data_IF_381949670335
#
_entry.id   IF_381949670335
#
_cell.length_a   1.000
_cell.length_b   1.000
_cell.length_c   1.000
_cell.angle_alpha   90.00
_cell.angle_beta   90.00
_cell.angle_gamma   90.00
#
_symmetry.space_group_name_H-M   'P 1'
#
loop_
_entity.id
_entity.type
_entity.pdbx_description
1 polymer ?
#
# COMPACT_ATOMS: atom_id res chain seq x y z
N UNK A 1 6.86 -2.95 -23.19
CA UNK A 1 7.11 -3.05 -21.75
C UNK A 1 7.03 -4.99 -21.93
N UNK A 2 7.85 -5.58 -21.12
CA UNK A 2 7.97 -7.35 -21.46
C UNK A 2 6.71 -7.96 -20.83
N UNK A 3 6.23 -9.19 -20.70
CA UNK A 3 5.70 -9.74 -19.82
C UNK A 3 5.74 -9.69 -18.33
N UNK A 4 6.82 -9.35 -18.53
CA UNK A 4 7.30 -9.63 -16.64
C UNK A 4 7.10 -8.33 -15.80
N UNK A 5 7.07 -6.92 -16.53
CA UNK A 5 6.62 -6.01 -15.66
C UNK A 5 5.22 -5.96 -16.10
N UNK A 6 4.43 -6.29 -17.14
CA UNK A 6 3.19 -6.33 -17.31
C UNK A 6 2.43 -6.78 -15.89
N UNK A 7 3.25 -7.93 -15.85
CA UNK A 7 2.71 -9.24 -14.27
C UNK A 7 2.99 -8.33 -12.89
N UNK A 8 4.08 -7.53 -13.01
CA UNK A 8 4.39 -7.05 -11.53
C UNK A 8 3.58 -6.14 -11.50
N UNK A 9 3.30 -5.00 -13.03
CA UNK A 9 2.21 -3.91 -11.91
C UNK A 9 0.99 -4.38 -12.12
N UNK A 10 0.75 -5.42 -12.59
CA UNK A 10 -0.85 -5.96 -12.42
C UNK A 10 -1.16 -6.42 -11.33
N UNK A 11 -0.71 -7.16 -10.50
CA UNK A 11 -0.89 -7.58 -9.44
C UNK A 11 -1.66 -7.00 -8.25
N UNK A 12 -0.65 -6.01 -7.99
CA UNK A 12 -1.81 -4.67 -7.02
C UNK A 12 -3.12 -4.88 -6.84
N UNK A 13 -3.41 -4.35 -8.32
CA UNK A 13 -4.41 -3.73 -8.67
C UNK A 13 -5.55 -4.97 -9.26
N UNK A 14 -4.86 -6.60 -9.21
CA UNK A 14 -6.10 -7.55 -8.99
C UNK A 14 -6.26 -7.71 -7.64
N UNK A 15 -5.30 -7.66 -6.89
CA UNK A 15 -5.36 -8.02 -5.82
C UNK A 15 -6.69 -6.97 -4.78
N UNK A 16 -6.49 -6.00 -5.36
CA UNK A 16 -8.04 -4.91 -4.71
C UNK A 16 -8.90 -5.11 -5.53
N UNK A 17 -8.93 -5.27 -7.14
CA UNK A 17 -10.52 -6.00 -8.02
C UNK A 17 -10.73 -6.96 -7.02
N UNK A 18 -9.97 -8.02 -6.72
CA UNK A 18 -10.34 -9.51 -6.59
C UNK A 18 -10.75 -9.37 -4.73
N UNK A 19 -10.54 -8.39 -3.80
CA UNK A 19 -11.00 -8.07 -2.35
C UNK A 19 -12.50 -7.22 -2.74
N UNK A 20 -12.59 -6.36 -3.84
CA UNK A 20 -13.61 -5.41 -3.94
C UNK A 20 -14.61 -6.39 -4.30
N UNK A 21 -14.14 -7.83 -5.47
CA UNK A 21 -16.01 -8.51 -5.82
C UNK A 21 -16.44 -9.29 -4.74
N UNK A 22 -15.81 -9.13 -3.53
CA UNK A 22 -16.26 -10.19 -2.07
C UNK A 22 -17.49 -9.66 -2.31
N UNK A 23 -17.82 -8.36 -2.17
CA UNK A 23 -18.87 -7.86 -2.44
C UNK A 23 -20.16 -8.16 -2.64
N UNK A 24 -20.03 -9.05 -3.80
CA UNK A 24 -21.27 -10.15 -4.53
C UNK A 24 -21.60 -11.40 -3.58
N UNK A 25 -20.57 -11.53 -3.21
CA UNK A 25 -20.48 -12.77 -2.09
C UNK A 25 -20.54 -12.73 -0.96
N UNK A 26 -20.79 -12.02 -0.01
CA UNK A 26 -20.70 -11.68 1.18
C UNK A 26 -21.93 -11.19 1.61
N UNK A 27 -22.70 -10.86 2.60
CA UNK A 27 -24.14 -10.91 2.67
C UNK A 27 -24.26 -9.46 3.92
N UNK A 28 -24.16 -8.27 3.83
CA UNK A 28 -24.65 -7.43 5.08
C UNK A 28 -22.39 -6.71 5.26
N UNK A 29 -22.87 -6.27 6.58
CA UNK A 29 -21.43 -5.69 7.45
C UNK A 29 -20.80 -6.87 7.42
N UNK A 30 -19.87 -6.79 7.25
CA UNK A 30 -18.31 -7.14 7.94
C UNK A 30 -18.09 -7.59 9.30
N UNK A 31 -17.93 -8.66 9.61
CA UNK A 31 -17.88 -8.72 10.87
C UNK A 31 -16.51 -8.21 11.49
N UNK A 32 -16.63 -7.27 12.78
CA UNK A 32 -15.58 -6.30 13.20
C UNK A 32 -14.17 -7.98 13.36
N UNK A 33 -14.35 -9.07 13.86
CA UNK A 33 -13.29 -9.70 14.05
C UNK A 33 -12.55 -10.48 12.70
N UNK A 34 -13.14 -10.11 11.52
CA UNK A 34 -13.04 -10.17 10.08
C UNK A 34 -12.22 -9.34 9.78
N UNK A 35 -12.87 -8.04 9.89
CA UNK A 35 -12.22 -6.83 9.63
C UNK A 35 -11.10 -6.53 10.61
N UNK A 36 -10.80 -6.72 11.47
CA UNK A 36 -9.41 -6.83 12.52
C UNK A 36 -8.37 -7.66 11.63
N UNK A 37 -8.92 -9.05 11.83
CA UNK A 37 -7.72 -9.63 10.90
C UNK A 37 -7.19 -9.96 9.88
N UNK A 38 -8.01 -8.98 8.78
CA UNK A 38 -7.80 -8.40 7.58
C UNK A 38 -6.88 -6.95 7.74
N UNK A 39 -7.40 -5.94 7.99
CA UNK A 39 -6.48 -5.06 8.91
C UNK A 39 -5.03 -5.06 9.18
N UNK A 40 -5.42 -6.54 10.29
CA UNK A 40 -4.05 -6.42 11.41
C UNK A 40 -3.01 -7.34 10.04
N UNK A 41 -3.61 -8.64 8.74
CA UNK A 41 -2.81 -9.17 8.34
C UNK A 41 -1.83 -8.12 6.93
N UNK A 42 -3.00 -7.04 6.68
CA UNK A 42 -2.34 -6.13 5.65
C UNK A 42 -1.20 -5.40 6.25
N UNK A 43 -1.60 -4.51 7.48
CA UNK A 43 -0.81 -3.98 8.12
C UNK A 43 0.48 -4.97 8.09
N UNK A 44 0.46 -6.27 8.98
CA UNK A 44 2.06 -6.82 9.16
C UNK A 44 2.74 -7.31 7.79
N UNK A 45 2.01 -6.98 6.36
CA UNK A 45 2.75 -7.56 5.16
C UNK A 45 3.20 -6.28 4.96
N UNK A 46 2.38 -4.81 5.18
CA UNK A 46 3.02 -3.76 4.34
C UNK A 46 4.23 -3.27 5.02
N UNK A 47 4.24 -3.44 6.58
CA UNK A 47 5.41 -2.94 7.46
C UNK A 47 7.04 -4.05 6.91
N UNK A 48 6.67 -5.85 6.37
CA UNK A 48 7.95 -6.40 6.38
C UNK A 48 7.69 -5.84 5.21
N UNK A 49 7.06 -5.58 4.06
CA UNK A 49 7.44 -4.98 2.48
C UNK A 49 8.44 -3.98 2.60
N UNK A 50 8.06 -2.69 3.26
CA UNK A 50 8.59 -1.50 3.80
C UNK A 50 10.29 -1.95 4.17
N UNK A 51 10.46 -2.86 5.08
CA UNK A 51 11.59 -3.45 5.51
C UNK A 51 12.50 -4.55 4.36
N UNK A 52 11.94 -5.34 3.97
CA UNK A 52 12.77 -5.79 3.20
C UNK A 52 12.76 -5.55 1.85
N UNK A 53 12.13 -5.29 1.21
CA UNK A 53 11.69 -4.81 0.07
C UNK A 53 12.38 -3.67 -0.80
N UNK A 54 12.15 -2.76 0.54
CA UNK A 54 12.40 -1.54 0.27
C UNK A 54 13.81 -0.51 0.99
N UNK A 55 14.03 -0.74 2.26
CA UNK A 55 14.64 -0.26 3.45
C UNK A 55 16.30 -0.76 3.28
N UNK A 56 15.77 -2.29 3.40
CA UNK A 56 17.48 -3.12 3.34
C UNK A 56 17.78 -2.68 1.63
N UNK A 57 17.15 -3.07 0.48
CA UNK A 57 17.74 -2.80 -0.94
C UNK A 57 18.26 -0.85 -0.88
N UNK A 58 17.90 -0.47 -0.36
CA UNK A 58 18.31 1.56 -0.07
C UNK A 58 19.67 1.46 0.50
N UNK A 59 19.97 0.82 1.61
CA UNK A 59 20.58 0.69 2.36
C UNK A 59 22.19 -0.09 1.49
N UNK A 60 21.25 -0.79 1.50
CA UNK A 60 22.81 -1.89 0.50
C UNK A 60 23.52 -1.14 -0.41
N UNK A 61 22.39 -0.39 -1.31
CA UNK A 61 22.98 0.47 -2.48
C UNK A 61 23.42 1.71 -2.31
N UNK A 62 24.02 2.10 -1.01
CA UNK A 62 24.22 3.03 0.01
C UNK A 62 25.76 2.88 0.46
N UNK A 63 25.72 1.36 0.55
CA UNK A 63 27.07 0.44 1.12
C UNK A 63 28.47 1.80 0.94
N UNK A 64 28.49 2.02 -0.28
CA UNK A 64 30.00 2.93 -1.06
C UNK A 64 29.67 4.19 0.64
N UNK A 65 28.63 4.67 0.96
CA UNK A 65 28.96 6.26 1.79
C UNK A 65 29.59 5.51 3.21
N UNK A 66 29.63 4.21 3.67
CA UNK A 66 30.18 3.71 4.62
C UNK A 66 29.40 3.81 5.71
N UNK A 67 30.04 5.04 6.79
CA UNK A 67 29.12 5.06 8.40
C UNK A 67 27.97 5.74 8.20
N UNK A 68 27.86 6.68 6.64
CA UNK A 68 26.54 7.07 6.57
C UNK A 68 25.92 6.69 5.45
N UNK A 69 25.84 5.14 5.24
CA UNK A 69 24.92 4.23 4.22
C UNK A 69 23.42 4.70 5.05
N UNK A 70 23.13 4.68 6.14
CA UNK A 70 22.04 5.06 6.55
C UNK A 70 21.11 6.35 6.03
N UNK A 71 21.72 7.84 5.21
CA UNK A 71 21.30 9.04 5.20
C UNK A 71 20.39 8.90 4.53
N UNK A 72 20.65 8.12 3.15
CA UNK A 72 19.58 7.81 1.99
C UNK A 72 17.90 7.45 2.36
N UNK A 73 18.16 6.63 3.29
CA UNK A 73 17.08 5.86 3.66
C UNK A 73 16.64 6.81 5.25
N UNK A 74 17.45 7.17 5.90
CA UNK A 74 16.52 8.53 6.94
C UNK A 74 16.12 9.53 6.23
N UNK A 75 16.34 10.20 5.42
CA UNK A 75 15.88 10.82 4.56
C UNK A 75 14.49 10.64 3.40
N UNK A 76 14.92 9.61 2.97
CA UNK A 76 13.61 9.11 1.92
C UNK A 76 12.84 9.12 2.87
N UNK A 77 12.42 8.27 4.23
CA UNK A 77 11.79 8.10 5.19
C UNK A 77 11.00 8.87 5.48
N UNK A 78 11.76 10.00 6.08
CA UNK A 78 11.27 11.12 6.66
C UNK A 78 10.58 12.01 5.18
N UNK A 79 10.88 12.24 4.34
CA UNK A 79 10.30 12.88 3.40
C UNK A 79 8.61 12.01 3.02
N UNK A 80 8.81 10.62 2.90
CA UNK A 80 7.73 9.71 2.46
C UNK A 80 6.50 10.00 3.61
N UNK A 81 7.04 10.17 4.59
CA UNK A 81 6.19 10.50 5.83
C UNK A 81 5.85 11.81 5.41
N UNK A 82 6.44 12.96 5.45
CA UNK A 82 6.14 14.34 5.41
C UNK A 82 4.85 14.68 4.23
N UNK A 83 5.18 13.77 3.07
CA UNK A 83 4.31 13.88 1.28
C UNK A 83 2.93 13.30 2.08
N UNK A 84 2.86 12.24 3.37
CA UNK A 84 1.48 11.23 2.86
C UNK A 84 0.95 12.65 4.21
N UNK A 85 1.22 12.78 5.10
CA UNK A 85 1.17 13.52 6.06
C UNK A 85 0.70 15.32 5.24
N UNK A 86 1.61 15.72 4.47
CA UNK A 86 0.99 16.95 3.55
C UNK A 86 -0.10 16.44 2.77
N UNK A 87 -0.32 14.94 2.00
CA UNK A 87 -1.17 15.04 1.09
C UNK A 87 -2.61 14.54 1.86
N UNK A 88 -2.31 14.30 3.44
CA UNK A 88 -3.82 13.55 4.45
C UNK A 88 -4.23 15.23 5.09
N UNK A 89 -3.58 16.30 4.76
CA UNK A 89 -4.14 17.56 5.26
C UNK A 89 -4.94 18.06 4.54
N UNK A 90 -4.09 18.00 2.88
CA UNK A 90 -4.58 18.58 1.47
C UNK A 90 -6.01 18.29 0.77
N UNK A 91 -5.88 16.79 0.72
CA UNK A 91 -7.09 16.05 0.38
C UNK A 91 -8.41 15.79 1.37
N UNK A 92 -9.08 16.22 0.63
CA UNK A 92 -10.50 16.07 1.47
C UNK A 92 -10.98 14.26 1.62
N UNK A 93 -10.89 13.19 2.35
CA UNK A 93 -11.07 12.78 2.55
C UNK A 93 -11.75 11.89 3.88
N UNK A 94 -12.33 10.57 4.21
CA UNK A 94 -13.05 10.05 5.30
C UNK A 94 -12.38 8.54 5.74
N UNK A 95 -12.28 8.74 6.92
CA UNK A 95 -11.77 7.18 7.18
C UNK A 95 -13.12 6.40 7.65
N UNK A 96 -12.89 5.35 7.53
CA UNK A 96 -14.03 4.32 7.45
C UNK A 96 -15.37 4.51 8.57
N UNK A 97 -14.53 4.44 9.52
CA UNK A 97 -15.31 4.51 10.57
C UNK A 97 -15.51 5.58 11.63
N UNK A 98 -15.19 6.52 11.14
CA UNK A 98 -15.35 8.17 11.42
C UNK A 98 -16.73 8.76 10.64
N UNK A 99 -17.17 9.85 11.15
CA UNK A 99 -18.20 10.52 10.56
C UNK A 99 -17.68 12.46 10.40
N UNK A 100 -16.35 12.13 10.82
CA UNK A 100 -15.88 13.49 10.79
C UNK A 100 -14.67 13.44 9.31
N UNK A 101 -14.63 14.03 8.42
CA UNK A 101 -14.29 13.95 7.29
C UNK A 101 -13.10 15.34 7.65
N UNK A 102 -11.73 14.31 7.17
CA UNK A 102 -10.39 15.13 7.05
C UNK A 102 -9.93 16.24 5.93
N UNK A 103 -9.07 16.72 5.96
CA UNK A 103 -8.12 17.85 4.76
C UNK A 103 -9.00 18.66 4.73
N UNK A 104 -9.05 19.23 3.48
CA UNK A 104 -9.36 20.62 3.07
C UNK A 104 -11.10 20.48 2.69
N UNK A 105 -11.48 21.20 3.59
CA UNK A 105 -13.07 21.09 3.15
C UNK A 105 -13.67 21.35 1.95
N UNK A 106 -14.79 20.44 1.87
CA UNK A 106 -15.25 20.28 0.56
C UNK A 106 -16.88 19.71 0.56
N UNK A 107 -17.82 19.73 -0.65
CA UNK A 107 -19.10 19.18 -1.15
C UNK A 107 -19.34 18.11 -1.27
N UNK A 108 -18.19 17.53 -1.20
CA UNK A 108 -18.26 15.80 -1.88
C UNK A 108 -18.91 15.11 -0.88
N UNK A 109 -19.74 14.01 -1.21
CA UNK A 109 -20.50 13.09 -0.94
C UNK A 109 -19.40 12.28 -0.06
N UNK A 110 -20.00 11.50 0.80
CA UNK A 110 -19.41 10.50 1.81
C UNK A 110 -18.20 9.58 0.80
N UNK A 111 -19.00 8.54 -0.01
CA UNK A 111 -18.69 8.01 -1.31
C UNK A 111 -17.21 8.38 -1.46
N UNK A 112 -17.47 9.24 -1.91
CA UNK A 112 -16.41 9.91 -2.94
C UNK A 112 -15.08 10.42 -2.20
N UNK A 113 -15.23 10.88 -0.50
CA UNK A 113 -13.92 11.02 0.35
C UNK A 113 -13.68 9.71 0.74
N UNK A 114 -14.75 8.77 0.87
CA UNK A 114 -13.72 7.31 1.23
C UNK A 114 -12.88 6.78 0.43
N UNK A 115 -13.12 6.97 -0.76
CA UNK A 115 -12.43 6.68 -2.63
C UNK A 115 -11.66 7.08 -2.17
N UNK A 116 -10.96 8.28 -1.99
CA UNK A 116 -9.93 9.53 -1.73
C UNK A 116 -9.06 9.10 -0.59
N UNK A 117 -9.57 8.46 0.51
CA UNK A 117 -8.99 7.42 1.67
C UNK A 117 -7.94 6.85 1.01
N UNK A 118 -9.45 5.79 0.43
CA UNK A 118 -8.21 4.73 -0.24
C UNK A 118 -7.33 4.73 -0.95
N UNK A 119 -7.39 5.74 -1.97
CA UNK A 119 -6.72 5.97 -3.06
C UNK A 119 -5.45 6.95 -2.94
N UNK A 120 -5.15 7.54 -1.76
CA UNK A 120 -3.95 8.03 -0.75
C UNK A 120 -3.58 6.65 -0.49
N UNK A 121 -3.51 5.79 -0.25
CA UNK A 121 -2.70 4.57 0.74
C UNK A 121 -2.52 3.98 -0.56
N UNK A 122 -3.36 3.75 -1.78
CA UNK A 122 -2.75 2.70 -3.02
C UNK A 122 -1.61 3.76 -3.93
N UNK A 123 -1.50 4.93 -3.86
CA UNK A 123 -0.45 5.49 -4.16
C UNK A 123 0.42 5.37 -4.06
N UNK A 124 1.50 5.33 -2.59
CA UNK A 124 2.68 4.83 -2.42
C UNK A 124 2.86 3.35 -2.86
N UNK A 125 2.14 2.59 -2.74
CA UNK A 125 2.04 1.20 -3.04
C UNK A 125 2.43 1.09 -4.93
N UNK A 126 1.79 1.84 -5.09
CA UNK A 126 2.40 1.93 -6.84
C UNK A 126 3.32 2.93 -7.22
N UNK A 127 3.60 3.52 -6.71
CA UNK A 127 4.96 4.24 -6.39
C UNK A 127 6.11 3.39 -5.89
N UNK A 128 6.30 2.72 -4.78
CA UNK A 128 7.13 1.25 -4.48
C UNK A 128 7.46 0.61 -6.11
N UNK A 129 6.56 -0.28 -6.08
CA UNK A 129 6.32 -0.99 -7.29
C UNK A 129 7.00 -0.24 -8.51
N UNK A 130 6.52 0.90 -8.74
CA UNK A 130 7.43 1.74 -10.09
C UNK A 130 8.61 1.66 -9.96
N UNK A 131 9.29 2.49 -8.30
CA UNK A 131 10.86 2.21 -8.04
C UNK A 131 11.62 0.97 -8.31
N UNK A 132 11.39 0.08 -7.68
CA UNK A 132 11.82 -1.14 -7.70
C UNK A 132 12.06 -2.03 -9.42
N UNK A 133 10.70 -1.47 -10.36
CA UNK A 133 10.65 -1.84 -11.37
C UNK A 133 12.07 -1.20 -12.14
N UNK A 134 12.46 0.30 -12.04
CA UNK A 134 12.54 1.00 -12.30
C UNK A 134 13.88 0.42 -12.21
N UNK A 135 14.68 0.13 -10.88
CA UNK A 135 15.85 -0.43 -10.22
C UNK A 135 15.85 -1.57 -11.08
N UNK A 136 15.02 -2.13 -11.42
CA UNK A 136 15.35 -3.80 -12.19
C UNK A 136 15.47 -3.63 -13.50
N UNK A 137 14.91 -2.79 -14.06
CA UNK A 137 14.96 -2.80 -15.96
C UNK A 137 16.39 -2.14 -16.07
N UNK A 138 16.94 -0.74 -14.87
CA UNK A 138 17.89 -0.49 -14.92
C UNK A 138 19.38 -1.30 -14.74
N UNK A 139 19.24 -2.47 -14.50
CA UNK A 139 20.51 -3.32 -13.96
C UNK A 139 20.81 -3.28 -12.54
N UNK A 140 20.01 -2.34 -11.53
CA UNK A 140 20.76 -2.37 -9.88
C UNK A 140 21.07 -3.63 -9.41
N UNK A 141 21.86 -3.91 -9.18
CA UNK A 141 22.12 -5.57 -8.70
C UNK A 141 21.34 -6.09 -7.25
N UNK A 142 21.67 -5.13 -6.51
CA UNK A 142 20.48 -5.22 -5.53
C UNK A 142 19.02 -5.69 -5.55
N UNK A 143 18.29 -5.15 -6.79
CA UNK A 143 17.10 -5.70 -7.06
C UNK A 143 17.07 -6.38 -8.17
N UNK A 144 16.35 -7.81 -7.65
CA UNK A 144 16.32 -8.70 -8.97
C UNK A 144 14.65 -8.92 -9.07
N UNK A 145 14.50 -9.41 -10.26
CA UNK A 145 12.99 -9.81 -10.85
C UNK A 145 12.16 -10.16 -9.88
N UNK A 146 12.71 -11.00 -9.13
CA UNK A 146 12.11 -11.92 -8.05
C UNK A 146 11.96 -11.21 -6.92
N UNK A 147 13.11 -10.30 -6.54
CA UNK A 147 12.86 -9.18 -5.22
C UNK A 147 11.24 -8.35 -6.12
N UNK A 148 11.06 -7.85 -7.04
CA UNK A 148 10.16 -6.78 -7.40
C UNK A 148 9.26 -8.06 -7.77
N UNK A 149 8.63 -9.19 -7.66
CA UNK A 149 7.72 -10.04 -8.01
C UNK A 149 7.35 -10.39 -6.33
N UNK A 150 8.32 -10.25 -5.38
CA UNK A 150 8.03 -11.17 -4.06
C UNK A 150 7.29 -9.46 -3.45
N UNK A 151 7.59 -8.06 -3.95
CA UNK A 151 6.85 -7.24 -3.56
C UNK A 151 5.54 -6.98 -3.86
N UNK A 152 5.89 -7.04 -5.24
CA UNK A 152 4.00 -6.68 -5.82
C UNK A 152 2.93 -7.80 -5.43
N UNK A 153 3.47 -9.68 -5.04
CA UNK A 153 2.45 -10.12 -4.74
C UNK A 153 2.71 -9.90 -3.46
N UNK A 154 3.20 -9.36 -2.57
CA UNK A 154 3.19 -8.60 -1.17
C UNK A 154 1.66 -7.54 -1.45
N UNK A 155 1.74 -6.70 -1.72
CA UNK A 155 1.15 -5.74 -2.25
C UNK A 155 -0.11 -6.31 -2.64
N UNK A 156 -0.35 -7.46 -3.25
CA UNK A 156 -1.48 -8.00 -4.36
C UNK A 156 -2.35 -8.55 -3.03
N UNK A 157 -1.41 -9.64 -1.88
CA UNK A 157 -2.11 -10.24 -0.86
C UNK A 157 -2.94 -9.19 0.02
N UNK A 158 -2.25 -7.93 0.80
CA UNK A 158 -2.92 -6.87 1.54
C UNK A 158 -3.73 -6.23 0.53
N UNK A 159 -4.01 -5.63 -0.59
CA UNK A 159 -4.69 -5.30 -1.05
C UNK A 159 -6.13 -6.14 -1.17
N UNK A 160 -5.83 -7.54 -1.53
CA UNK A 160 -7.31 -8.10 -0.94
C UNK A 160 -8.22 -8.01 0.08
N UNK A 161 -7.90 -7.77 1.19
CA UNK A 161 -8.52 -7.58 2.88
C UNK A 161 -8.61 -5.74 2.30
N UNK A 162 -8.06 -4.77 1.94
CA UNK A 162 -8.41 -3.51 1.54
C UNK A 162 -9.44 -2.92 0.51
N UNK A 163 -9.92 -4.20 -0.70
CA UNK A 163 -10.71 -3.90 -1.93
C UNK A 163 -12.03 -4.31 -1.25
N UNK A 164 -12.14 -5.41 -0.02
CA UNK A 164 -13.43 -5.57 0.38
C UNK A 164 -13.71 -4.38 1.74
N UNK A 165 -12.72 -4.32 2.47
CA UNK A 165 -12.54 -3.53 3.50
C UNK A 165 -13.23 -1.59 2.43
N UNK A 166 -13.01 -1.48 1.53
CA UNK A 166 -13.61 -0.05 0.92
C UNK A 166 -15.18 -0.53 0.25
N UNK A 167 -15.17 -2.08 -0.51
CA UNK A 167 -16.94 -2.10 -1.09
C UNK A 167 -17.41 -2.33 -0.03
N UNK A 168 -17.61 -3.29 0.95
CA UNK A 168 -18.27 -3.60 1.81
C UNK A 168 -18.97 -2.86 2.58
N UNK A 169 -18.37 -1.37 3.00
CA UNK A 169 -18.77 0.11 3.84
C UNK A 169 -20.20 0.74 2.59
N UNK A 170 -19.21 0.75 1.24
CA UNK A 170 -19.87 1.91 0.58
C UNK A 170 -21.40 0.71 0.40
N UNK A 171 -21.58 -0.53 -0.06
CA UNK A 171 -22.59 -1.38 0.06
C UNK A 171 -23.83 -0.74 1.27
N UNK A 172 -22.83 -1.38 2.29
CA UNK A 172 -23.60 -1.00 3.59
C UNK A 172 -24.54 0.69 3.57
N UNK A 173 -23.88 1.55 2.94
CA UNK A 173 -24.28 2.90 3.13
C UNK A 173 -25.76 2.88 1.74
N UNK A 174 -25.65 2.00 1.67
CA UNK A 174 -27.15 2.13 0.25
C UNK A 174 -26.20 2.02 -1.26
N UNK A 175 -25.23 1.95 -2.10
CA UNK A 175 -24.49 2.17 -3.03
C UNK A 175 -25.25 0.42 -3.46
N UNK A 176 -25.60 0.43 -4.81
CA UNK A 176 -25.88 -1.23 -5.62
C UNK A 176 -24.28 -1.88 -5.30
N UNK A 177 -24.12 -3.30 -5.47
CA UNK A 177 -23.07 -3.90 -5.72
C UNK A 177 -21.81 -3.58 -6.56
N UNK A 178 -22.91 -3.22 -8.09
CA UNK A 178 -21.95 -3.08 -9.01
C UNK A 178 -21.11 -1.79 -8.67
N UNK A 179 -22.00 -0.76 -8.21
CA UNK A 179 -21.08 0.44 -7.97
C UNK A 179 -20.08 0.40 -7.01
N UNK A 180 -20.86 -0.76 -5.53
CA UNK A 180 -19.09 -0.22 -4.55
C UNK A 180 -18.33 -0.97 -5.28
N UNK A 181 -18.36 -2.33 -5.84
CA UNK A 181 -17.25 -2.98 -6.80
C UNK A 181 -16.58 -1.87 -7.47
N UNK A 182 -17.08 -1.01 -8.56
CA UNK A 182 -16.14 0.04 -9.05
C UNK A 182 -15.46 0.71 -8.37
N UNK A 183 -16.34 1.15 -7.90
CA UNK A 183 -15.36 2.23 -6.58
C UNK A 183 -14.10 1.82 -6.12
N UNK A 184 -14.03 0.12 -5.48
CA UNK A 184 -13.03 -0.44 -5.18
C UNK A 184 -12.24 -0.68 -6.13
N UNK A 185 -12.70 -0.95 -7.29
CA UNK A 185 -12.13 -1.18 -8.60
C UNK A 185 -10.98 -0.19 -8.74
N UNK A 186 -11.64 1.22 -8.81
CA UNK A 186 -11.01 2.57 -9.63
C UNK A 186 -10.09 3.08 -8.42
N UNK A 187 -10.63 2.87 -6.76
CA UNK A 187 -9.05 3.01 -6.04
C UNK A 187 -8.11 2.17 -6.31
N UNK A 188 -8.03 0.80 -6.76
CA UNK A 188 -6.96 0.14 -6.94
C UNK A 188 -6.17 0.62 -8.30
N UNK A 189 -6.73 0.99 -9.34
CA UNK A 189 -6.49 1.76 -10.33
C UNK A 189 -5.62 2.65 -10.52
N UNK A 190 -5.17 3.49 -9.02
CA UNK A 190 -3.99 4.09 -8.75
C UNK A 190 -2.69 3.93 -8.48
N UNK A 191 -2.59 2.30 -8.18
CA UNK A 191 -1.27 1.74 -8.07
C UNK A 191 -0.66 1.80 -9.44
N UNK A 192 -1.10 1.05 -10.55
CA UNK A 192 -0.51 0.95 -12.00
C UNK A 192 0.00 2.26 -12.36
N UNK A 193 -1.17 3.24 -12.12
CA UNK A 193 -0.97 4.73 -12.81
C UNK A 193 0.43 5.08 -11.80
N UNK A 194 0.30 5.22 -10.35
CA UNK A 194 1.48 5.71 -9.77
C UNK A 194 3.08 5.03 -10.16
N UNK A 195 2.60 3.53 -10.47
CA UNK A 195 3.86 2.78 -11.10
C UNK A 195 4.19 3.20 -12.57
N UNK A 196 3.02 3.26 -13.43
CA UNK A 196 3.57 3.72 -14.68
C UNK A 196 4.04 5.34 -14.49
N UNK A 197 3.77 6.12 -13.68
CA UNK A 197 4.49 7.55 -13.59
C UNK A 197 5.42 7.74 -13.27
N UNK A 198 6.00 6.60 -12.22
CA UNK A 198 7.45 6.52 -11.69
C UNK A 198 8.24 5.93 -12.88
N UNK A 199 7.84 4.71 -13.68
CA UNK A 199 8.51 4.26 -14.54
C UNK A 199 8.65 5.46 -15.47
N UNK A 200 7.91 6.46 -15.98
CA UNK A 200 8.23 7.12 -16.89
C UNK A 200 9.10 8.59 -16.05
N UNK A 201 9.25 8.18 -15.61
CA UNK A 201 10.29 9.49 -14.61
C UNK A 201 11.51 8.65 -14.20
N UNK A 202 11.87 7.45 -14.77
CA UNK A 202 13.22 6.50 -14.49
C UNK A 202 14.12 7.24 -14.59
N UNK A 203 14.67 8.11 -15.69
CA UNK A 203 15.70 8.74 -15.52
C UNK A 203 15.98 9.57 -14.58
N UNK A 204 14.62 10.00 -13.77
CA UNK A 204 15.22 10.94 -12.38
C UNK A 204 14.95 9.96 -11.72
N UNK A 205 14.24 8.51 -11.38
CA UNK A 205 14.17 7.88 -10.44
C UNK A 205 15.61 6.81 -10.06
N UNK A 206 16.11 6.13 -11.11
CA UNK A 206 17.38 5.84 -11.21
C UNK A 206 18.92 6.37 -10.28
N UNK A 207 18.68 7.13 -10.54
CA UNK A 207 20.17 7.85 -9.84
C UNK A 207 19.95 8.52 -8.50
N UNK A 208 18.20 9.10 -7.84
CA UNK A 208 18.00 8.77 -6.84
C UNK A 208 17.47 7.36 -5.73
N UNK A 209 17.46 6.28 -6.50
CA UNK A 209 16.87 4.81 -6.44
C UNK A 209 16.77 5.36 -4.82
N UNK A 210 18.01 4.50 -3.99
CA UNK A 210 18.10 4.56 -2.50
C UNK A 210 17.04 5.64 -1.75
N UNK A 211 17.02 6.90 -1.90
CA UNK A 211 15.98 7.57 -1.28
C UNK A 211 14.64 7.60 -1.86
N UNK A 212 14.46 7.07 -2.99
CA UNK A 212 13.05 6.90 -3.77
C UNK A 212 12.64 5.54 -3.23
N UNK A 213 13.09 4.60 -3.00
CA UNK A 213 12.98 2.95 -2.00
C UNK A 213 12.43 3.70 -0.71
N UNK A 214 13.26 4.69 -0.02
CA UNK A 214 13.23 4.76 1.45
C UNK A 214 11.77 5.60 1.59
N UNK A 215 11.63 6.55 0.43
CA UNK A 215 10.38 7.66 0.51
C UNK A 215 9.02 6.50 0.30
N UNK A 216 9.11 5.65 -0.34
CA UNK A 216 7.71 4.86 -0.67
C UNK A 216 7.73 3.69 0.97
N UNK A 217 8.89 3.59 1.67
CA UNK A 217 8.63 3.06 2.58
C UNK A 217 7.99 3.64 3.63
N UNK A 218 8.71 4.64 4.12
CA UNK A 218 8.03 6.11 4.40
C UNK A 218 6.77 6.31 4.49
N UNK A 219 6.60 6.30 3.33
CA UNK A 219 4.96 6.79 2.98
C UNK A 219 4.38 5.46 3.40
N UNK A 220 4.43 4.22 2.88
CA UNK A 220 3.55 3.18 3.58
C UNK A 220 3.88 2.70 5.02
N UNK A 221 4.43 3.66 5.47
CA UNK A 221 4.88 3.04 7.19
C UNK A 221 3.78 3.99 7.40
N UNK A 222 3.80 4.88 7.06
CA UNK A 222 2.47 6.17 7.70
C UNK A 222 1.47 5.70 7.36
N UNK A 223 0.94 5.09 6.13
CA UNK A 223 -0.92 4.57 6.41
C UNK A 223 -0.91 3.46 7.38
N UNK A 224 0.21 2.78 7.88
CA UNK A 224 0.25 2.04 8.57
C UNK A 224 0.11 2.46 10.27
N UNK A 225 0.84 3.31 10.55
CA UNK A 225 0.16 3.97 11.15
C UNK A 225 -0.48 4.76 12.28
N UNK A 226 -0.70 6.02 11.00
CA UNK A 226 -2.23 6.68 10.70
C UNK A 226 -3.72 5.97 10.77
N UNK A 227 -3.70 4.61 10.19
CA UNK A 227 -4.68 4.06 9.47
C UNK A 227 -4.86 2.61 10.24
N UNK A 228 -3.83 1.75 9.35
CA UNK A 228 -4.25 0.72 9.59
C UNK A 228 -4.39 -0.04 11.06
N UNK A 229 -3.24 0.30 11.82
CA UNK A 229 -3.13 -0.03 13.12
C UNK A 229 -4.13 0.64 14.33
N UNK A 230 -4.63 1.95 13.88
CA UNK A 230 -5.92 2.29 15.11
C UNK A 230 -7.17 1.80 14.50
N UNK A 231 -7.09 1.03 12.93
CA UNK A 231 -8.67 0.97 12.54
C UNK A 231 -8.36 -0.40 13.27
N UNK A 232 -7.38 -1.73 13.18
CA UNK A 232 -7.62 -3.05 13.71
C UNK A 232 -7.51 -2.82 15.40
N UNK A 233 -7.08 -1.67 16.15
CA UNK A 233 -7.64 -1.77 17.61
C UNK A 233 -9.04 -1.23 18.01
N UNK A 234 -9.47 -0.57 17.03
CA UNK A 234 -10.74 0.01 17.63
C UNK A 234 -11.63 -0.74 18.54
N UNK A 235 -12.11 -0.50 19.21
CA UNK A 235 -13.46 -1.14 20.57
C UNK A 235 -13.21 -1.74 21.19
N UNK A 236 -13.91 -2.74 21.47
CA UNK A 236 -13.11 -3.52 22.71
C UNK A 236 -11.37 -4.37 22.02
N UNK A 237 -11.14 -4.42 23.51
CA UNK A 237 -9.67 -5.28 23.52
C UNK A 237 -9.85 -6.34 22.94
N UNK A 238 -8.98 -6.52 21.58
CA UNK A 238 -9.01 -7.74 21.04
C UNK A 238 -7.31 -7.97 20.99
N UNK A 239 -6.71 -9.46 20.67
CA UNK A 239 -5.58 -10.13 20.40
C UNK A 239 -5.45 -10.11 18.94
N UNK A 240 -6.78 -10.33 17.77
CA UNK A 240 -7.10 -10.84 16.84
C UNK A 240 -6.52 -10.03 15.60
N UNK A 241 -5.93 -9.16 15.69
CA UNK A 241 -5.69 -7.61 14.75
C UNK A 241 -3.90 -8.04 14.84
N UNK A 242 -3.34 -8.24 16.31
CA UNK A 242 -1.95 -8.13 16.83
C UNK A 242 -1.65 -9.95 16.06
N UNK A 243 -2.50 -10.72 16.31
CA UNK A 243 -2.04 -12.29 15.68
C UNK A 243 -2.07 -12.20 14.07
N UNK A 244 -2.94 -11.53 13.57
CA UNK A 244 -2.85 -11.28 11.82
C UNK A 244 -1.92 -10.57 11.84
N UNK A 245 -1.22 -9.08 12.26
CA UNK A 245 -0.25 -8.61 11.75
C UNK A 245 1.01 -9.54 11.92
N UNK A 246 1.43 -10.17 12.75
CA UNK A 246 2.03 -11.33 12.90
C UNK A 246 1.96 -12.21 11.77
N UNK A 247 1.29 -12.90 11.55
CA UNK A 247 0.62 -13.90 10.44
C UNK A 247 1.19 -12.80 9.31
N UNK A 248 0.71 -11.87 8.56
CA UNK A 248 0.78 -11.02 7.29
C UNK A 248 2.59 -10.47 7.46
N UNK A 249 3.19 -10.23 8.34
CA UNK A 249 4.46 -9.52 8.20
C UNK A 249 5.23 -11.26 8.36
N UNK A 250 5.15 -12.20 8.41
CA UNK A 250 6.04 -13.81 8.57
C UNK A 250 6.01 -14.02 7.53
N UNK A 251 4.35 -13.72 6.60
CA UNK A 251 4.46 -14.27 5.66
C UNK A 251 5.19 -13.60 3.99
N UNK A 252 5.14 -12.23 4.80
CA UNK A 252 5.76 -11.49 3.51
C UNK A 252 7.65 -11.36 3.85
N UNK A 253 7.77 -11.92 5.03
CA UNK A 253 9.16 -12.10 5.63
C UNK A 253 9.52 -12.98 4.64
N UNK A 254 8.90 -14.21 4.58
CA UNK A 254 9.49 -15.40 3.57
C UNK A 254 9.36 -15.08 2.38
N UNK A 255 7.97 -14.14 2.28
CA UNK A 255 8.30 -14.07 1.06
C UNK A 255 9.52 -13.38 -0.20
N UNK A 256 9.44 -12.38 0.81
CA UNK A 256 10.99 -11.67 0.06
C UNK A 256 12.39 -12.59 0.46
N UNK A 257 12.34 -13.40 1.44
CA UNK A 257 14.01 -13.65 1.75
C UNK A 257 13.69 -15.13 0.55
N UNK A 258 12.68 -15.95 0.11
CA UNK A 258 12.95 -17.02 0.08
C UNK A 258 12.47 -16.74 -1.89
N UNK A 259 11.68 -15.86 -2.27
CA UNK A 259 12.47 -15.43 -3.31
C UNK A 259 12.97 -14.01 -4.09
N UNK A 260 13.33 -12.88 -3.36
CA UNK A 260 14.28 -11.84 -3.51
C UNK A 260 15.59 -12.81 -3.30
#
# INVERSE_FOLDING_TARGET
MNPETIAVLALPFLGTSLGSALVFFLKDKMNRTLERSLTGFASGVMVAASVWSLLIPAMEQSEHMGKLAFLPAFVGVWAGFLFLLALDHLIPHLHLNSDCPEGTPCGLGKSAMMFFAVALHNLPEGMAVGVVLAGWLSGEQSITFAGALALSLGIALQNLPEGAIISMPLKSSGLSRRRAFAYGVASGAVEPLGAIATLLLANFVVPALPYLLAFAAGAMLYVVVEELIPEMSQGEHSNIGTVFFAVGFSLMMVLDVALG
#
